data_IF_129459147710
#
_entry.id   IF_129459147710
#
_cell.length_a   1.000
_cell.length_b   1.000
_cell.length_c   1.000
_cell.angle_alpha   90.00
_cell.angle_beta   90.00
_cell.angle_gamma   90.00
#
_symmetry.space_group_name_H-M   'P 1'
#
loop_
_entity.id
_entity.type
_entity.pdbx_description
1 polymer ?
#
# COMPACT_ATOMS: atom_id res chain seq x y z
N UNK A 1 -14.86 73.78 -37.39
CA UNK A 1 -13.90 72.93 -38.39
C UNK A 1 -13.36 71.95 -37.33
N UNK A 2 -13.33 71.15 -37.19
CA UNK A 2 -12.78 70.16 -36.80
C UNK A 2 -13.04 68.54 -37.05
N UNK A 3 -12.07 68.61 -37.60
CA UNK A 3 -11.71 67.13 -38.53
C UNK A 3 -11.55 65.89 -37.65
N UNK A 4 -12.35 65.07 -37.75
CA UNK A 4 -12.34 63.64 -37.09
C UNK A 4 -11.74 62.28 -37.79
N UNK A 5 -10.32 61.99 -37.61
CA UNK A 5 -9.94 61.09 -38.14
C UNK A 5 -10.25 60.22 -37.57
N UNK A 6 -11.27 58.99 -38.35
CA UNK A 6 -11.05 57.52 -37.33
C UNK A 6 -10.07 56.60 -37.67
N UNK A 7 -9.56 55.92 -36.52
CA UNK A 7 -8.87 54.88 -36.81
C UNK A 7 -9.40 53.93 -36.63
N UNK A 8 -9.57 52.86 -37.86
CA UNK A 8 -9.71 51.08 -37.53
C UNK A 8 -8.97 50.24 -36.93
N UNK A 9 -8.79 50.15 -36.05
CA UNK A 9 -7.96 49.06 -35.37
C UNK A 9 -8.25 47.31 -35.69
N UNK A 10 -7.79 47.20 -36.82
CA UNK A 10 -8.22 46.02 -37.12
C UNK A 10 -7.26 44.41 -36.16
N UNK A 11 -7.51 44.12 -35.64
CA UNK A 11 -6.91 42.70 -34.83
C UNK A 11 -7.13 41.70 -35.57
N UNK A 12 -5.53 41.10 -35.98
CA UNK A 12 -5.38 40.13 -35.82
C UNK A 12 -5.57 38.94 -34.67
N UNK A 13 -6.00 38.30 -35.01
CA UNK A 13 -6.42 36.67 -34.16
C UNK A 13 -6.04 35.74 -34.83
N UNK A 14 -4.74 35.71 -33.96
CA UNK A 14 -3.45 34.56 -34.68
C UNK A 14 -4.15 33.23 -33.80
N UNK A 15 -5.12 32.25 -34.93
CA UNK A 15 -5.15 31.13 -34.50
C UNK A 15 -3.83 30.32 -34.43
N UNK A 16 -3.55 29.80 -33.09
CA UNK A 16 -1.76 28.99 -32.51
C UNK A 16 -2.98 27.34 -32.72
N UNK A 17 -2.54 26.50 -33.68
CA UNK A 17 -3.10 24.94 -33.52
C UNK A 17 -2.30 24.69 -32.74
N UNK A 18 -2.53 24.06 -31.83
CA UNK A 18 -1.64 23.13 -30.76
C UNK A 18 -1.59 21.55 -31.16
N UNK A 19 -0.90 21.36 -31.87
CA UNK A 19 -0.54 20.15 -32.64
C UNK A 19 -0.62 18.67 -31.27
N UNK A 20 -1.56 18.43 -30.89
CA UNK A 20 -1.69 17.26 -29.91
C UNK A 20 -0.71 16.29 -30.77
N UNK A 21 0.76 15.91 -30.22
CA UNK A 21 1.25 14.85 -30.06
C UNK A 21 0.86 13.84 -29.61
N UNK A 22 -0.10 12.92 -30.02
CA UNK A 22 -0.70 11.46 -29.30
C UNK A 22 0.90 10.93 -29.89
N UNK A 23 1.07 10.68 -28.32
CA UNK A 23 2.34 9.56 -28.15
C UNK A 23 1.71 8.18 -28.33
N UNK A 24 1.97 7.34 -29.51
CA UNK A 24 1.85 6.14 -29.80
C UNK A 24 2.21 5.20 -28.66
N UNK A 25 0.94 4.38 -28.29
CA UNK A 25 1.04 3.35 -27.08
C UNK A 25 2.20 2.86 -27.39
N UNK A 26 3.42 2.20 -26.48
CA UNK A 26 4.25 1.61 -26.93
C UNK A 26 3.83 0.47 -27.63
N UNK A 27 4.75 0.05 -28.47
CA UNK A 27 4.19 -1.54 -29.21
C UNK A 27 3.46 -2.41 -28.27
N UNK A 28 3.29 -3.40 -28.50
CA UNK A 28 2.90 -4.50 -27.25
C UNK A 28 3.79 -5.91 -27.01
N UNK A 29 4.27 -6.47 -26.17
CA UNK A 29 5.92 -6.63 -25.75
C UNK A 29 5.53 -7.73 -26.88
N UNK A 30 6.66 -8.43 -27.30
CA UNK A 30 6.88 -9.87 -28.12
C UNK A 30 7.54 -10.66 -27.29
N UNK A 31 6.71 -11.68 -27.60
CA UNK A 31 7.33 -12.78 -26.61
C UNK A 31 6.97 -14.24 -27.76
N UNK A 32 8.13 -15.42 -27.13
CA UNK A 32 8.03 -16.37 -28.08
C UNK A 32 6.51 -17.42 -27.85
N UNK A 33 5.88 -17.84 -29.15
CA UNK A 33 4.65 -18.21 -29.33
C UNK A 33 4.80 -19.91 -27.74
N UNK A 34 5.05 -19.88 -27.70
CA UNK A 34 4.92 -21.27 -26.32
C UNK A 34 5.09 -20.49 -25.15
N UNK A 35 5.17 -19.31 -24.83
CA UNK A 35 5.02 -18.23 -23.61
C UNK A 35 3.87 -17.32 -24.00
N UNK A 36 2.98 -16.95 -25.03
CA UNK A 36 2.17 -16.97 -25.23
C UNK A 36 1.33 -18.26 -25.67
N UNK A 37 1.45 -19.39 -25.44
CA UNK A 37 0.48 -20.56 -25.53
C UNK A 37 0.36 -20.97 -24.14
N UNK A 38 1.47 -20.67 -22.82
CA UNK A 38 0.92 -20.47 -21.67
C UNK A 38 0.04 -19.29 -20.62
N UNK A 39 -0.58 -18.67 -21.90
CA UNK A 39 -1.34 -17.91 -21.25
C UNK A 39 -2.55 -18.15 -20.29
N UNK A 40 -2.89 -17.51 -19.32
CA UNK A 40 -3.75 -18.44 -18.48
C UNK A 40 -5.25 -17.90 -19.23
N UNK A 41 -6.75 -19.04 -19.07
CA UNK A 41 -7.92 -18.54 -20.08
C UNK A 41 -8.20 -17.29 -20.26
N UNK A 42 -8.03 -16.56 -21.46
CA UNK A 42 -9.32 -14.98 -20.77
C UNK A 42 -8.14 -13.81 -20.53
N UNK A 43 -6.58 -14.16 -20.68
CA UNK A 43 -5.87 -13.27 -20.50
C UNK A 43 -5.10 -12.53 -21.85
N UNK A 44 -4.28 -11.39 -21.78
CA UNK A 44 -3.70 -11.31 -22.36
C UNK A 44 -2.52 -11.09 -22.07
N UNK A 45 -0.60 -10.53 -22.49
CA UNK A 45 0.26 -10.65 -22.08
C UNK A 45 0.63 -9.19 -22.06
N UNK A 46 0.93 -8.69 -20.70
CA UNK A 46 1.19 -7.70 -20.24
C UNK A 46 2.40 -6.85 -20.21
N UNK A 47 3.48 -8.20 -19.69
CA UNK A 47 5.36 -7.69 -19.68
C UNK A 47 5.83 -9.23 -20.01
N UNK A 48 6.36 -9.40 -21.16
CA UNK A 48 7.70 -10.48 -20.81
C UNK A 48 8.99 -9.99 -20.59
N UNK A 49 9.85 -10.62 -20.21
CA UNK A 49 11.44 -10.77 -19.75
C UNK A 49 11.89 -12.03 -19.80
N UNK A 50 13.55 -11.70 -19.94
CA UNK A 50 14.33 -13.27 -19.88
C UNK A 50 15.25 -12.72 -20.15
N UNK A 51 15.95 -13.48 -19.07
CA UNK A 51 17.62 -13.90 -19.12
C UNK A 51 18.88 -14.24 -20.15
N UNK A 52 18.15 -14.56 -21.38
CA UNK A 52 18.74 -14.35 -23.05
C UNK A 52 18.59 -15.27 -23.48
N UNK A 53 19.25 -15.86 -24.26
CA UNK A 53 18.89 -16.50 -25.48
C UNK A 53 19.73 -18.29 -25.42
N UNK A 54 20.45 -18.59 -24.09
CA UNK A 54 21.37 -19.54 -23.99
C UNK A 54 20.19 -20.83 -23.81
N UNK A 55 20.30 -21.90 -23.51
CA UNK A 55 19.79 -23.31 -24.01
C UNK A 55 18.94 -23.61 -22.34
N UNK A 56 19.50 -23.02 -21.51
CA UNK A 56 18.79 -22.80 -20.14
C UNK A 56 18.54 -21.36 -19.94
N UNK A 57 18.05 -20.78 -20.62
CA UNK A 57 17.30 -19.18 -20.20
C UNK A 57 16.57 -19.28 -19.28
N UNK A 58 15.93 -18.49 -18.13
CA UNK A 58 15.01 -18.45 -17.68
C UNK A 58 13.86 -16.90 -18.60
N UNK A 59 12.83 -16.64 -18.24
CA UNK A 59 11.81 -16.05 -18.35
C UNK A 59 10.96 -15.89 -17.54
N UNK A 60 10.10 -14.83 -17.49
CA UNK A 60 8.92 -14.31 -17.34
C UNK A 60 8.09 -13.51 -17.47
N UNK A 61 6.94 -14.24 -17.68
CA UNK A 61 5.44 -12.73 -17.90
C UNK A 61 5.07 -12.61 -17.28
N UNK A 62 4.27 -11.44 -17.37
CA UNK A 62 2.78 -11.05 -16.77
C UNK A 62 1.40 -11.29 -17.24
N UNK A 63 0.39 -12.02 -17.16
CA UNK A 63 -0.63 -12.46 -17.99
C UNK A 63 -1.59 -10.90 -17.34
N UNK A 64 -2.33 -10.54 -17.97
CA UNK A 64 -3.23 -9.60 -17.37
C UNK A 64 -4.76 -9.87 -18.29
N UNK A 65 -5.73 -10.15 -17.61
CA UNK A 65 -7.23 -10.11 -17.42
C UNK A 65 -7.66 -8.88 -18.51
N UNK A 66 -9.36 -8.65 -19.08
CA UNK A 66 -9.46 -7.61 -19.44
C UNK A 66 -10.11 -6.98 -18.19
N UNK A 67 -10.39 -5.83 -18.33
CA UNK A 67 -10.99 -5.36 -16.84
C UNK A 67 -11.97 -5.79 -16.92
N UNK A 68 -12.67 -6.00 -15.34
CA UNK A 68 -14.26 -6.16 -15.01
C UNK A 68 -14.78 -5.17 -14.76
N UNK A 69 -16.17 -5.33 -14.20
CA UNK A 69 -17.37 -3.88 -14.40
C UNK A 69 -16.54 -2.73 -13.51
N UNK A 70 -15.73 -3.21 -12.26
CA UNK A 70 -14.73 -1.87 -11.89
C UNK A 70 -13.89 -1.24 -12.75
N UNK A 71 -13.81 -1.62 -13.90
CA UNK A 71 -12.39 -1.48 -14.39
C UNK A 71 -11.33 -2.29 -14.09
N UNK A 72 -11.12 -2.75 -13.08
CA UNK A 72 -10.03 -3.52 -12.34
C UNK A 72 -9.65 -4.77 -13.53
N UNK A 73 -8.35 -4.67 -13.60
CA UNK A 73 -7.72 -5.99 -14.49
C UNK A 73 -6.76 -6.98 -13.38
N UNK A 74 -6.79 -7.90 -13.59
CA UNK A 74 -6.23 -8.80 -12.61
C UNK A 74 -5.36 -9.73 -13.42
N UNK A 75 -4.01 -10.25 -12.44
CA UNK A 75 -2.95 -10.64 -13.05
C UNK A 75 -2.00 -11.84 -12.48
N UNK A 76 -1.84 -12.41 -13.51
CA UNK A 76 -1.04 -13.51 -12.85
C UNK A 76 0.57 -13.57 -13.61
N UNK A 77 1.49 -14.12 -12.78
CA UNK A 77 2.72 -14.05 -12.95
C UNK A 77 3.47 -15.57 -13.64
N UNK A 78 3.85 -15.82 -15.00
CA UNK A 78 4.47 -17.15 -14.89
C UNK A 78 6.00 -16.92 -15.69
N UNK A 79 6.92 -18.07 -14.79
CA UNK A 79 7.77 -17.88 -14.79
C UNK A 79 8.28 -19.44 -15.57
N UNK A 80 9.35 -19.30 -16.48
CA UNK A 80 9.62 -20.27 -17.50
C UNK A 80 11.14 -20.30 -17.38
N UNK A 81 11.01 -21.98 -17.37
CA UNK A 81 12.70 -22.48 -17.56
C UNK A 81 12.51 -23.39 -19.19
N UNK A 82 13.64 -23.21 -19.85
CA UNK A 82 13.55 -23.39 -21.18
C UNK A 82 14.51 -25.14 -20.93
N UNK A 83 13.65 -25.91 -21.64
CA UNK A 83 13.77 -26.80 -21.69
C UNK A 83 14.00 -27.53 -23.45
N UNK A 84 14.66 -28.11 -23.63
CA UNK A 84 14.72 -28.48 -25.02
C UNK A 84 14.67 -27.78 -26.11
N UNK A 85 15.64 -26.11 -25.65
CA UNK A 85 14.97 -24.97 -26.25
C UNK A 85 13.91 -24.44 -26.17
N UNK A 86 12.89 -24.71 -25.75
CA UNK A 86 11.20 -24.23 -25.57
C UNK A 86 11.37 -23.37 -24.05
N UNK A 87 10.58 -22.72 -24.08
CA UNK A 87 10.16 -22.06 -22.25
C UNK A 87 8.90 -23.36 -22.37
N UNK A 88 8.77 -23.29 -20.95
CA UNK A 88 8.16 -24.49 -20.22
C UNK A 88 7.90 -23.66 -18.86
N UNK A 89 6.24 -23.49 -18.74
CA UNK A 89 5.97 -22.59 -17.12
C UNK A 89 6.21 -24.16 -16.46
N UNK A 90 7.05 -22.77 -15.25
CA UNK A 90 7.61 -23.91 -13.74
C UNK A 90 6.39 -23.13 -12.68
N UNK A 91 6.40 -21.65 -12.79
CA UNK A 91 5.12 -21.33 -11.92
C UNK A 91 4.51 -20.50 -12.42
N UNK A 92 3.26 -20.39 -11.29
CA UNK A 92 1.95 -19.67 -12.09
C UNK A 92 1.37 -19.36 -10.59
N UNK A 93 1.22 -17.80 -10.77
CA UNK A 93 0.80 -17.31 -9.52
C UNK A 93 -0.20 -15.93 -10.09
N UNK A 94 -1.26 -15.70 -9.13
CA UNK A 94 -2.12 -14.58 -9.34
C UNK A 94 -2.49 -13.79 -8.37
N UNK A 95 -1.07 -14.25 -7.32
CA UNK A 95 -0.80 -13.51 -5.63
C UNK A 95 0.26 -12.49 -5.91
N UNK A 96 1.12 -12.70 -6.95
CA UNK A 96 2.18 -11.94 -7.01
C UNK A 96 2.13 -10.68 -7.53
N UNK A 97 1.88 -10.22 -8.58
CA UNK A 97 1.38 -9.00 -9.29
C UNK A 97 0.20 -8.66 -8.79
N UNK A 98 0.33 -7.28 -8.69
CA UNK A 98 -0.99 -6.45 -8.43
C UNK A 98 -2.00 -6.18 -9.32
N UNK A 99 -3.24 -6.37 -9.09
CA UNK A 99 -4.11 -5.18 -10.04
C UNK A 99 -3.96 -4.40 -10.82
N UNK A 100 -4.57 -3.73 -12.04
CA UNK A 100 -4.27 -2.58 -12.64
C UNK A 100 -4.54 -1.54 -12.01
N UNK A 101 -5.69 -1.46 -10.74
CA UNK A 101 -6.16 -0.54 -9.53
C UNK A 101 -6.15 -0.55 -8.52
N UNK A 102 -4.96 -1.26 -7.89
CA UNK A 102 -4.64 -1.86 -6.36
C UNK A 102 -4.16 -1.19 -6.00
N UNK A 103 -3.38 0.00 -6.22
CA UNK A 103 -3.35 1.10 -5.46
C UNK A 103 -3.78 2.07 -4.46
N UNK A 104 -3.41 3.08 -3.38
CA UNK A 104 -4.17 3.95 -2.91
C UNK A 104 -4.65 4.75 -3.89
N UNK A 105 -4.72 5.61 -5.08
CA UNK A 105 -4.60 6.03 -5.87
C UNK A 105 -5.58 5.55 -7.19
N UNK A 106 -5.65 4.31 -6.98
CA UNK A 106 -6.45 3.41 -7.83
C UNK A 106 -5.72 3.83 -9.32
N UNK A 107 -4.31 3.96 -9.47
CA UNK A 107 -3.23 3.62 -10.63
C UNK A 107 -2.94 2.66 -10.91
N UNK A 108 -2.02 1.96 -11.71
CA UNK A 108 -1.08 0.91 -11.84
C UNK A 108 0.17 0.75 -11.54
N UNK A 109 0.01 0.01 -10.21
CA UNK A 109 1.56 -0.35 -9.20
C UNK A 109 2.12 -1.32 -9.87
N UNK A 110 2.06 -1.48 -10.95
CA UNK A 110 3.17 -2.51 -11.72
C UNK A 110 3.20 -1.60 -12.68
N UNK A 111 5.00 -1.56 -13.27
CA UNK A 111 4.99 -1.04 -14.35
C UNK A 111 5.89 -2.14 -15.37
N UNK A 112 6.00 -2.57 -16.52
CA UNK A 112 6.96 -3.27 -16.99
C UNK A 112 8.13 -3.94 -16.70
N UNK A 113 8.91 -2.67 -16.71
CA UNK A 113 10.52 -2.37 -16.50
C UNK A 113 10.51 -2.97 -14.74
N UNK A 114 9.69 -2.81 -14.24
CA UNK A 114 9.87 -3.52 -12.86
C UNK A 114 10.28 -5.08 -12.66
N UNK A 115 10.20 -5.93 -14.08
CA UNK A 115 10.09 -7.32 -14.13
C UNK A 115 11.35 -7.27 -14.77
N UNK A 116 12.42 -7.85 -13.81
CA UNK A 116 14.00 -8.34 -13.81
C UNK A 116 13.78 -9.60 -14.48
N UNK A 117 14.90 -9.92 -15.33
CA UNK A 117 15.02 -11.83 -15.51
C UNK A 117 16.17 -11.70 -15.74
N UNK A 118 17.24 -12.63 -14.58
CA UNK A 118 18.38 -12.91 -14.66
C UNK A 118 18.53 -14.76 -14.46
N UNK A 119 19.07 -15.20 -15.12
CA UNK A 119 19.49 -16.74 -14.91
C UNK A 119 19.29 -17.02 -13.43
N UNK A 120 18.40 -17.87 -13.19
CA UNK A 120 18.36 -18.41 -11.70
C UNK A 120 17.42 -17.85 -11.11
N UNK A 121 17.02 -15.89 -11.63
CA UNK A 121 16.46 -15.02 -10.94
C UNK A 121 15.77 -14.32 -11.59
N UNK A 122 14.38 -13.88 -10.07
CA UNK A 122 12.97 -13.24 -10.98
C UNK A 122 13.03 -12.38 -10.42
N UNK A 123 13.54 -10.73 -10.19
CA UNK A 123 12.92 -9.74 -9.68
C UNK A 123 11.43 -9.01 -10.05
N UNK A 124 11.10 -8.77 -9.05
CA UNK A 124 9.81 -7.84 -8.97
C UNK A 124 9.68 -6.51 -8.48
N UNK A 125 9.69 -5.31 -8.60
CA UNK A 125 9.76 -4.19 -8.64
C UNK A 125 7.97 -3.46 -8.63
N UNK A 126 7.19 -3.34 -8.00
CA UNK A 126 5.86 -2.61 -7.64
C UNK A 126 6.02 -1.25 -7.06
N UNK A 127 5.33 -0.09 -7.51
CA UNK A 127 5.14 0.96 -7.04
C UNK A 127 3.87 1.56 -6.94
N UNK A 128 3.38 1.87 -5.45
CA UNK A 128 2.46 2.12 -5.41
C UNK A 128 2.25 3.65 -5.08
N UNK A 129 1.75 4.60 -5.46
CA UNK A 129 2.03 5.87 -4.92
C UNK A 129 0.74 6.47 -3.79
N UNK A 130 0.64 7.65 -3.25
CA UNK A 130 -0.67 7.89 -2.62
C UNK A 130 0.31 8.48 -0.99
N UNK A 131 -0.58 8.66 -0.11
CA UNK A 131 -0.10 9.83 1.03
C UNK A 131 1.14 8.55 1.58
N UNK A 132 1.61 7.48 1.68
CA UNK A 132 2.88 6.63 1.49
C UNK A 132 2.45 6.10 0.75
N UNK A 133 3.69 6.43 -0.05
CA UNK A 133 4.01 5.95 -1.26
C UNK A 133 5.05 4.58 -1.06
N UNK A 134 4.68 3.50 -1.30
CA UNK A 134 5.12 2.00 -1.34
C UNK A 134 5.79 1.12 -2.36
N UNK A 135 6.92 0.63 -1.92
CA UNK A 135 7.65 -0.12 -3.35
C UNK A 135 7.36 -1.54 -2.81
N UNK A 136 7.45 -2.03 -3.76
CA UNK A 136 7.10 -3.83 -3.08
C UNK A 136 7.94 -4.51 -4.08
N UNK A 137 9.09 -5.42 -3.27
CA UNK A 137 9.87 -5.94 -3.52
C UNK A 137 9.84 -7.58 -3.73
N UNK A 138 10.31 -8.43 -4.47
CA UNK A 138 10.35 -9.63 -4.44
C UNK A 138 11.47 -10.30 -5.32
N UNK A 139 12.29 -10.84 -5.02
CA UNK A 139 13.25 -11.87 -5.24
C UNK A 139 12.86 -12.84 -5.39
N UNK A 140 12.80 -13.87 -6.46
CA UNK A 140 12.41 -15.76 -6.86
C UNK A 140 13.78 -15.90 -7.15
N UNK A 141 14.45 -17.10 -6.63
CA UNK A 141 15.41 -17.60 -6.91
C UNK A 141 15.50 -19.17 -7.10
N UNK A 142 15.90 -19.27 -8.23
CA UNK A 142 15.78 -21.23 -8.74
C UNK A 142 17.04 -22.05 -7.61
N UNK A 143 16.54 -22.65 -6.47
CA UNK A 143 16.58 -23.34 -5.72
C UNK A 143 16.42 -24.97 -5.87
N UNK A 144 17.75 -25.85 -6.32
CA UNK A 144 17.50 -26.86 -6.29
C UNK A 144 16.02 -27.48 -7.15
N UNK A 145 15.99 -26.96 -8.32
CA UNK A 145 14.94 -27.03 -9.43
C UNK A 145 13.68 -26.21 -8.87
N UNK A 146 13.31 -26.15 -7.85
CA UNK A 146 12.47 -24.97 -7.77
C UNK A 146 12.26 -23.86 -7.63
N UNK A 147 11.60 -22.61 -7.64
CA UNK A 147 11.68 -21.40 -7.84
C UNK A 147 11.22 -20.93 -6.46
N UNK A 148 12.30 -20.65 -5.80
CA UNK A 148 11.74 -20.30 -3.98
C UNK A 148 11.99 -18.35 -3.90
N UNK A 149 10.79 -18.17 -3.09
CA UNK A 149 10.88 -16.47 -2.47
C UNK A 149 12.35 -16.07 -1.46
N UNK A 150 13.13 -15.33 -1.64
CA UNK A 150 14.33 -15.36 -1.08
C UNK A 150 14.32 -13.71 -0.85
N UNK A 151 13.54 -12.96 -1.00
CA UNK A 151 13.20 -11.50 -0.64
C UNK A 151 11.64 -11.12 -0.83
N UNK A 152 11.01 -10.84 -0.18
CA UNK A 152 9.50 -10.32 -0.24
C UNK A 152 9.04 -9.22 1.05
N UNK A 153 9.36 -7.85 0.57
CA UNK A 153 8.83 -6.93 1.29
C UNK A 153 8.25 -5.59 0.56
N UNK A 154 7.95 -4.72 1.22
CA UNK A 154 7.34 -3.27 1.15
C UNK A 154 8.15 -2.53 1.83
N UNK A 155 8.64 -1.23 1.02
CA UNK A 155 9.68 -0.30 1.33
C UNK A 155 8.19 0.82 1.31
N UNK A 156 7.76 1.44 2.54
CA UNK A 156 7.00 2.64 3.07
C UNK A 156 7.50 3.65 2.76
N UNK A 157 7.27 4.83 2.63
CA UNK A 157 7.57 6.07 2.88
C UNK A 157 6.61 7.46 3.51
N UNK A 158 6.61 7.58 4.89
CA UNK A 158 5.75 8.43 5.58
C UNK A 158 5.96 10.09 4.72
N UNK A 159 5.58 10.46 4.03
CA UNK A 159 5.46 11.91 4.08
C UNK A 159 4.96 12.93 4.36
N UNK A 160 6.01 13.95 4.89
CA UNK A 160 5.68 14.87 5.48
C UNK A 160 7.25 14.65 6.56
N UNK A 161 7.37 13.12 7.40
CA UNK A 161 8.16 13.10 8.14
C UNK A 161 9.55 12.40 8.01
N UNK A 162 9.76 12.32 6.41
CA UNK A 162 11.06 11.43 5.99
C UNK A 162 11.11 9.72 6.57
N UNK A 163 10.47 9.51 6.72
CA UNK A 163 10.51 8.33 8.10
C UNK A 163 10.14 6.91 7.14
N UNK A 164 11.37 6.74 6.95
CA UNK A 164 11.49 5.27 5.63
C UNK A 164 11.19 3.98 6.34
N UNK A 165 10.41 3.10 5.92
CA UNK A 165 10.04 1.76 7.10
C UNK A 165 9.86 0.67 5.74
N UNK A 166 10.85 -0.22 6.20
CA UNK A 166 10.71 -1.76 5.43
C UNK A 166 9.65 -3.04 6.34
N UNK A 167 8.73 -3.54 5.61
CA UNK A 167 8.31 -4.55 5.91
C UNK A 167 8.42 -5.62 5.48
N UNK A 168 8.45 -6.86 5.99
CA UNK A 168 8.46 -8.37 5.89
C UNK A 168 7.22 -8.28 5.35
N UNK A 169 7.20 -9.13 3.90
CA UNK A 169 5.98 -9.72 3.73
C UNK A 169 5.90 -11.30 4.48
N UNK A 170 4.77 -11.70 4.68
CA UNK A 170 5.19 -13.02 5.55
C UNK A 170 5.70 -14.30 4.29
N UNK A 171 6.68 -14.85 4.12
CA UNK A 171 7.27 -15.87 3.61
C UNK A 171 5.96 -17.14 3.80
N UNK A 172 5.48 -18.04 2.61
CA UNK A 172 4.61 -19.46 2.96
C UNK A 172 5.45 -20.37 3.20
N UNK A 173 5.16 -21.07 4.37
CA UNK A 173 5.83 -22.16 5.11
C UNK A 173 6.88 -23.07 4.12
N UNK A 174 6.03 -23.20 2.58
CA UNK A 174 7.23 -24.33 1.78
C UNK A 174 8.15 -23.54 1.46
N UNK A 175 8.19 -22.11 1.44
CA UNK A 175 9.13 -21.29 0.60
C UNK A 175 9.29 -20.95 -0.62
N UNK A 176 8.24 -21.50 -1.52
CA UNK A 176 7.89 -21.74 -2.73
C UNK A 176 6.86 -20.41 -3.74
N UNK A 177 7.59 -19.98 -4.62
CA UNK A 177 7.32 -18.39 -4.64
C UNK A 177 5.65 -18.89 -5.56
N UNK A 178 5.05 -20.54 -6.12
CA UNK A 178 3.74 -20.54 -6.26
C UNK A 178 2.85 -19.79 -5.01
N UNK A 179 3.52 -20.24 -3.77
CA UNK A 179 2.50 -20.20 -2.71
C UNK A 179 2.55 -18.65 -2.16
N UNK A 180 3.51 -18.15 -2.44
CA UNK A 180 3.71 -16.50 -2.00
C UNK A 180 2.36 -15.45 -2.27
N UNK A 181 1.65 -15.19 -0.93
CA UNK A 181 0.37 -13.82 -1.28
C UNK A 181 1.16 -12.82 -0.76
N UNK A 182 1.69 -11.39 -1.83
CA UNK A 182 2.19 -10.69 -2.08
C UNK A 182 1.28 -9.40 -2.35
N UNK A 183 -0.04 -9.93 -2.41
CA UNK A 183 -0.70 -8.81 -1.72
C UNK A 183 -1.58 -9.33 -0.56
N UNK A 184 -0.55 -9.32 -0.06
CA UNK A 184 -0.36 -9.60 2.02
C UNK A 184 -0.83 -7.65 2.94
N UNK A 185 -1.79 -7.64 3.21
CA UNK A 185 -2.06 -6.13 3.87
C UNK A 185 -1.15 -5.78 4.95
N UNK A 186 -0.92 -4.76 4.81
CA UNK A 186 -0.01 -4.66 6.27
C UNK A 186 -1.27 -4.49 7.58
N UNK A 187 -1.34 -4.92 8.79
CA UNK A 187 -2.29 -4.86 9.44
C UNK A 187 -1.91 -3.37 9.73
N UNK A 188 -3.01 -2.87 10.02
CA UNK A 188 -3.20 -1.65 10.86
C UNK A 188 -3.70 -1.93 12.40
N UNK A 189 -2.87 -0.59 13.12
CA UNK A 189 -3.32 -1.36 14.52
C UNK A 189 -3.57 0.38 15.08
N UNK A 190 -4.51 0.23 15.12
CA UNK A 190 -5.30 1.52 16.05
C UNK A 190 -5.39 1.31 17.91
N UNK A 191 -4.95 2.23 18.51
CA UNK A 191 -4.82 2.14 19.69
C UNK A 191 -5.79 3.37 19.97
N UNK A 192 -6.64 3.43 20.54
CA UNK A 192 -8.39 4.00 20.91
C UNK A 192 -8.35 4.22 22.72
N UNK A 193 -8.41 5.11 23.66
CA UNK A 193 -8.80 5.52 24.57
C UNK A 193 -10.47 5.54 24.53
N UNK A 194 -11.16 4.78 24.73
CA UNK A 194 -12.54 4.43 25.15
C UNK A 194 -13.04 5.10 26.70
N UNK A 195 -14.28 6.12 26.50
CA UNK A 195 -14.62 6.44 27.94
C UNK A 195 -16.17 5.53 27.55
N UNK A 196 -16.63 5.49 28.82
CA UNK A 196 -17.89 5.78 29.41
C UNK A 196 -18.36 6.82 30.12
N UNK A 197 -19.32 7.79 29.32
CA UNK A 197 -20.05 9.05 29.85
C UNK A 197 -20.40 8.77 31.06
N UNK A 198 -21.25 8.29 31.34
CA UNK A 198 -22.06 7.84 32.28
C UNK A 198 -21.53 7.28 33.45
N UNK A 199 -20.28 6.35 33.85
CA UNK A 199 -19.41 6.38 34.52
C UNK A 199 -18.25 6.50 34.68
N UNK A 200 -17.72 7.35 33.64
CA UNK A 200 -15.99 8.19 33.86
C UNK A 200 -15.58 6.81 33.97
N UNK A 201 -15.59 5.71 33.41
CA UNK A 201 -14.54 4.31 33.45
C UNK A 201 -14.32 4.38 32.04
N UNK A 202 -12.79 4.14 31.55
CA UNK A 202 -12.06 4.29 30.75
C UNK A 202 -10.90 3.49 30.12
N UNK A 203 -10.80 2.86 29.18
CA UNK A 203 -10.12 2.06 28.95
C UNK A 203 -9.20 2.16 27.97
N UNK A 204 -7.56 2.02 27.51
CA UNK A 204 -7.06 2.28 26.60
C UNK A 204 -7.20 0.49 25.64
N UNK A 205 -7.19 0.75 24.43
CA UNK A 205 -7.45 -0.67 23.50
C UNK A 205 -6.51 -0.26 22.88
N UNK A 206 -5.41 -1.63 22.40
CA UNK A 206 -4.86 -1.41 21.70
C UNK A 206 -4.43 -2.95 20.65
N UNK A 207 -3.97 -2.07 19.16
CA UNK A 207 -3.88 -3.34 18.28
C UNK A 207 -4.89 -3.78 17.75
N UNK A 208 -6.35 -3.14 18.02
CA UNK A 208 -7.45 -3.56 16.62
C UNK A 208 -6.65 -3.24 15.11
N UNK A 209 -7.51 -4.16 14.55
CA UNK A 209 -6.58 -4.38 12.83
C UNK A 209 -7.68 -3.26 11.95
N UNK A 210 -9.04 -2.99 12.77
CA UNK A 210 -9.49 -2.16 12.27
C UNK A 210 -10.43 -1.39 12.89
N UNK A 211 -11.29 0.00 12.16
CA UNK A 211 -12.18 0.60 12.86
C UNK A 211 -13.72 -0.09 13.42
N UNK A 212 -14.10 -0.88 12.67
CA UNK A 212 -15.07 -1.85 12.96
C UNK A 212 -14.99 -2.72 13.79
N UNK A 213 -13.55 -3.25 14.22
CA UNK A 213 -12.62 -4.05 15.43
C UNK A 213 -13.11 -2.90 16.80
N UNK A 214 -12.99 -1.78 16.23
CA UNK A 214 -12.47 -1.03 17.85
C UNK A 214 -14.37 -0.30 18.36
N UNK A 215 -15.22 -0.37 17.01
CA UNK A 215 -16.66 -0.19 17.21
C UNK A 215 -16.94 -1.61 17.85
N UNK A 216 -16.89 -2.19 17.52
CA UNK A 216 -17.08 -4.05 18.16
C UNK A 216 -16.49 -4.25 19.44
N UNK A 217 -15.96 -3.77 20.02
CA UNK A 217 -15.25 -3.77 21.22
C UNK A 217 -15.53 -2.70 22.20
N UNK A 218 -15.95 -1.40 21.34
CA UNK A 218 -17.04 -0.62 22.40
C UNK A 218 -18.35 -0.85 22.66
N UNK A 219 -19.20 -1.58 21.55
CA UNK A 219 -20.80 -2.15 21.69
C UNK A 219 -20.17 -3.59 22.96
N UNK A 220 -19.41 -4.32 23.35
CA UNK A 220 -19.87 -5.36 23.55
C UNK A 220 -18.82 -4.74 25.04
N UNK A 221 -18.58 -3.56 25.17
CA UNK A 221 -17.78 -3.19 26.48
C UNK A 221 -18.87 -1.71 26.87
N UNK A 222 -19.56 -1.44 26.54
CA UNK A 222 -19.99 -0.52 26.67
C UNK A 222 -21.92 -0.08 26.57
N UNK A 223 -22.44 -0.94 25.73
CA UNK A 223 -23.60 -0.88 24.80
C UNK A 223 -23.69 0.60 23.94
N UNK A 224 -24.45 0.50 22.81
CA UNK A 224 -24.19 1.33 21.86
C UNK A 224 -24.10 2.88 22.27
N UNK A 225 -24.52 2.98 23.21
CA UNK A 225 -25.08 5.05 23.63
C UNK A 225 -24.38 5.20 25.17
N UNK A 226 -23.17 4.55 25.24
CA UNK A 226 -22.85 4.73 26.25
C UNK A 226 -21.48 5.65 26.48
N UNK A 227 -20.97 5.09 25.55
CA UNK A 227 -18.85 5.22 25.29
C UNK A 227 -18.98 6.18 23.75
N UNK A 228 -17.84 6.69 23.84
CA UNK A 228 -17.06 7.33 23.03
C UNK A 228 -15.32 7.45 22.98
N UNK A 229 -15.21 7.33 21.83
CA UNK A 229 -13.93 7.23 21.84
C UNK A 229 -13.34 8.59 21.84
N UNK A 230 -12.62 8.86 22.89
CA UNK A 230 -11.50 10.16 23.11
C UNK A 230 -10.55 10.67 22.42
N UNK A 231 -9.70 9.34 22.37
CA UNK A 231 -8.68 9.95 21.43
C UNK A 231 -8.38 8.04 20.65
N UNK A 232 -7.97 8.38 19.69
CA UNK A 232 -7.09 7.21 18.22
C UNK A 232 -6.45 7.93 17.24
N UNK A 233 -5.28 6.52 17.65
CA UNK A 233 -4.36 7.16 17.11
C UNK A 233 -3.93 5.69 15.95
N UNK A 234 -3.49 5.64 15.28
CA UNK A 234 -2.85 4.71 14.18
C UNK A 234 -1.80 4.60 14.39
N UNK A 235 -1.05 3.73 14.77
CA UNK A 235 0.50 3.34 15.25
C UNK A 235 0.62 4.26 15.93
N UNK A 236 1.48 3.82 17.29
CA UNK A 236 1.80 5.31 18.20
C UNK A 236 1.31 5.03 19.57
N UNK A 237 1.52 5.91 20.18
CA UNK A 237 1.32 5.78 21.62
C UNK A 237 -0.31 6.58 22.27
N UNK A 238 -1.25 6.00 22.69
CA UNK A 238 -2.02 6.98 22.97
C UNK A 238 -1.96 6.91 24.97
N UNK A 239 -2.31 7.85 26.15
CA UNK A 239 -2.35 8.33 27.05
C UNK A 239 -3.47 8.48 27.91
N UNK A 240 -3.87 8.11 28.68
CA UNK A 240 -4.70 8.53 29.62
C UNK A 240 -4.49 9.40 30.81
N UNK A 241 -4.99 10.15 31.32
CA UNK A 241 -4.57 11.17 31.98
C UNK A 241 -6.31 11.54 33.11
N UNK A 242 -5.94 11.33 34.33
CA UNK A 242 -7.24 12.05 35.04
C UNK A 242 -7.31 13.31 35.93
N UNK A 243 -7.90 13.74 36.38
CA UNK A 243 -7.63 15.29 37.32
C UNK A 243 -8.29 14.27 38.62
N UNK A 244 -8.05 15.10 39.43
CA UNK A 244 -8.44 15.20 41.09
C UNK A 244 -10.16 14.71 41.41
N UNK A 245 -10.70 14.78 40.42
CA UNK A 245 -12.32 14.66 40.10
C UNK A 245 -12.58 12.86 39.33
N UNK A 246 -11.25 12.32 39.16
CA UNK A 246 -11.33 11.60 38.15
C UNK A 246 -11.86 11.32 36.84
N UNK A 247 -11.72 12.82 36.14
CA UNK A 247 -12.30 12.75 34.76
C UNK A 247 -10.86 12.02 34.20
N UNK A 248 -11.52 11.80 32.72
CA UNK A 248 -10.81 11.20 31.85
C UNK A 248 -10.25 12.26 30.70
N UNK A 249 -8.82 11.87 30.63
CA UNK A 249 -8.50 13.16 29.63
C UNK A 249 -7.43 12.27 28.90
N UNK A 250 -7.51 12.14 27.40
CA UNK A 250 -6.69 11.90 26.36
C UNK A 250 -5.56 12.62 25.83
N UNK A 251 -4.78 11.92 25.25
CA UNK A 251 -3.62 12.54 24.21
C UNK A 251 -2.84 11.30 23.56
N UNK A 252 -2.27 11.65 22.22
CA UNK A 252 -1.81 10.83 21.15
C UNK A 252 -0.33 11.36 20.82
N UNK A 253 0.04 10.23 20.81
CA UNK A 253 1.67 10.56 19.79
C UNK A 253 1.64 10.08 18.88
N UNK A 254 1.69 10.48 17.54
CA UNK A 254 2.03 8.80 15.97
C UNK A 254 3.59 8.27 15.85
N UNK A 255 4.70 8.95 17.21
CA UNK A 255 5.52 8.40 17.06
C UNK A 255 5.52 7.27 18.63
N UNK A 256 5.41 5.55 18.12
CA UNK A 256 5.44 4.63 18.32
C UNK A 256 6.59 4.73 20.02
N UNK A 257 7.82 5.20 20.11
CA UNK A 257 8.55 5.86 20.72
C UNK A 257 8.53 6.83 21.77
N UNK A 258 7.50 8.04 21.67
CA UNK A 258 7.49 8.90 22.21
C UNK A 258 6.26 9.12 23.09
N UNK A 259 6.24 8.33 24.11
CA UNK A 259 5.31 8.03 25.45
C UNK A 259 5.17 9.97 25.66
N UNK A 260 6.02 10.20 26.19
CA UNK A 260 6.05 11.55 26.48
C UNK A 260 4.94 12.44 26.13
N UNK A 261 5.28 12.75 24.90
CA UNK A 261 4.74 13.25 23.76
C UNK A 261 2.72 13.16 24.06
N UNK A 262 2.66 11.59 24.02
CA UNK A 262 1.30 11.43 24.33
C UNK A 262 0.68 11.84 25.85
N UNK A 263 1.58 11.69 26.61
CA UNK A 263 1.44 12.43 28.06
C UNK A 263 1.14 13.59 28.34
N UNK A 264 2.30 14.14 27.38
CA UNK A 264 1.73 15.63 27.47
C UNK A 264 0.88 16.33 26.83
N UNK A 265 0.38 16.02 26.07
CA UNK A 265 -1.01 16.06 25.27
C UNK A 265 -2.06 16.28 25.71
N UNK A 266 -2.03 14.71 26.78
CA UNK A 266 -3.23 14.13 27.73
C UNK A 266 -3.21 14.83 29.19
N UNK A 267 -2.07 15.67 29.74
CA UNK A 267 -1.75 16.33 30.03
C UNK A 267 -2.23 18.13 30.02
N UNK A 268 -2.05 18.03 28.97
CA UNK A 268 -2.18 19.37 28.10
C UNK A 268 -4.18 20.09 28.17
N UNK A 269 -4.86 18.68 27.79
CA UNK A 269 -5.88 18.65 27.39
C UNK A 269 -6.86 18.89 28.84
N UNK A 270 -6.19 17.79 29.81
CA UNK A 270 -6.80 18.14 31.23
C UNK A 270 -6.64 19.87 32.16
N UNK A 271 -5.41 20.15 31.81
CA UNK A 271 -5.58 21.58 32.39
C UNK A 271 -6.44 22.27 31.37
N UNK A 272 -6.06 22.64 30.04
CA UNK A 272 -7.13 23.08 29.48
C UNK A 272 -8.68 22.94 29.67
N UNK A 273 -8.97 21.86 30.42
CA UNK A 273 -10.51 21.45 30.24
C UNK A 273 -10.17 22.10 32.10
N UNK A 274 -9.94 22.82 32.77
CA UNK A 274 -9.83 23.41 34.27
C UNK A 274 -9.43 21.87 34.73
N UNK A 275 -8.95 20.92 34.57
CA UNK A 275 -8.99 19.97 35.49
C UNK A 275 -7.40 20.49 36.86
N UNK A 276 -7.56 19.73 37.49
CA UNK A 276 -6.85 20.13 38.94
C UNK A 276 -6.35 18.98 39.44
N UNK A 277 -4.70 18.62 39.68
CA UNK A 277 -3.82 17.60 39.84
C UNK A 277 -3.65 16.50 38.72
N UNK A 278 -3.92 16.97 37.82
CA UNK A 278 -3.56 16.23 36.56
C UNK A 278 -2.99 14.87 36.43
N UNK A 279 -3.04 13.63 36.78
CA UNK A 279 -2.08 12.44 37.21
C UNK A 279 -2.17 11.62 35.92
N UNK A 280 -1.34 11.20 35.15
CA UNK A 280 -0.62 10.02 34.27
C UNK A 280 -1.51 8.71 34.97
N UNK A 281 -2.20 7.78 34.05
CA UNK A 281 -3.15 6.75 34.63
C UNK A 281 -2.36 5.68 34.02
N UNK A 282 -2.10 5.78 32.64
CA UNK A 282 -2.06 4.18 32.08
C UNK A 282 -1.27 5.31 30.73
N UNK A 283 -0.32 4.57 29.84
CA UNK A 283 0.48 5.10 28.54
C UNK A 283 0.55 3.97 27.48
N UNK A 284 -0.32 3.73 26.79
CA UNK A 284 0.12 2.41 25.63
C UNK A 284 0.69 3.06 24.10
N UNK A 285 1.54 2.07 23.95
CA UNK A 285 2.32 2.35 22.75
C UNK A 285 2.53 1.37 22.26
N UNK A 286 1.71 1.32 20.56
CA UNK A 286 1.62 0.23 19.63
C UNK A 286 2.23 0.24 18.05
N UNK A 287 2.98 -0.38 17.60
CA UNK A 287 3.19 -0.02 15.90
C UNK A 287 2.62 -1.19 15.46
N UNK A 288 2.11 -1.05 14.56
CA UNK A 288 1.83 -1.73 13.23
C UNK A 288 3.34 -2.46 12.48
N UNK A 289 3.39 -4.09 12.03
CA UNK A 289 4.62 -4.60 12.11
C UNK A 289 4.46 -4.13 10.61
#
# INVERSE_FOLDING_TARGET
MVNSRTYLLGTFAALAAFSVVSKSAPPPPSAPAEVLAAAPLGTHLLAFNTSGNQLDADAAAVFETLPDKGGVAHRSLVIFGKKAGRFVPEVTSDKIIACSKCSQFHDDPFMTEGLDVKHGHVHIDQEDGGEKPTTTIIDLTRQSGEWRVTTASRRIVRMGRYEERTVAIPLPTSGLAKDLDAQWVIPVYLNSLIVNEKTGKAWLLGGDESHEAVWKHLEDSCGKDECKILVQQQDGCISLVRDESSRPFGGASPDSKDKKQAVAQAMSACSAAGGKACKEIDTQCRRGI
#
